data_IF_364467697640
#
_entry.id   IF_364467697640
#
_cell.length_a   1.000
_cell.length_b   1.000
_cell.length_c   1.000
_cell.angle_alpha   90.00
_cell.angle_beta   90.00
_cell.angle_gamma   90.00
#
_symmetry.space_group_name_H-M   'P 1'
#
loop_
_entity.id
_entity.type
_entity.pdbx_description
1 polymer ?
#
# COMPACT_ATOMS: atom_id res chain seq x y z
N UNK A 1 8.55 -15.49 -18.43
CA UNK A 1 7.87 -14.08 -17.94
C UNK A 1 9.18 -13.40 -16.79
N UNK A 2 9.28 -12.41 -17.23
CA UNK A 2 10.64 -12.05 -16.38
C UNK A 2 10.64 -11.64 -14.82
N UNK A 3 11.03 -12.10 -14.42
CA UNK A 3 11.88 -11.97 -13.08
C UNK A 3 12.22 -10.39 -12.53
N UNK A 4 11.01 -9.71 -12.28
CA UNK A 4 11.77 -8.28 -11.51
C UNK A 4 12.15 -8.44 -10.40
N UNK A 5 13.37 -8.20 -10.02
CA UNK A 5 14.31 -8.34 -8.85
C UNK A 5 13.92 -7.55 -7.91
N UNK A 6 13.46 -7.64 -7.01
CA UNK A 6 12.90 -6.47 -5.64
C UNK A 6 14.52 -6.38 -5.29
N UNK A 7 14.88 -5.14 -5.20
CA UNK A 7 16.25 -4.84 -4.76
C UNK A 7 16.24 -3.82 -3.38
N UNK A 8 16.62 -5.12 -2.58
CA UNK A 8 16.20 -4.47 -1.25
C UNK A 8 17.30 -3.37 -1.17
N UNK A 9 17.03 -2.58 -0.95
CA UNK A 9 17.91 -1.10 -0.78
C UNK A 9 18.88 -1.48 0.63
N UNK A 10 20.56 -1.68 0.23
CA UNK A 10 21.51 -1.14 1.62
C UNK A 10 21.62 0.21 1.33
N UNK A 11 21.47 0.96 2.38
CA UNK A 11 21.88 2.41 2.68
C UNK A 11 22.62 3.40 1.97
N UNK A 12 23.42 2.57 0.74
CA UNK A 12 24.50 3.17 0.41
C UNK A 12 24.68 3.22 -1.13
N UNK A 13 23.64 2.76 -1.78
CA UNK A 13 23.43 3.19 -3.21
C UNK A 13 22.57 3.71 -4.24
N UNK A 14 21.67 4.74 -3.87
CA UNK A 14 20.62 5.22 -4.46
C UNK A 14 20.71 6.94 -3.92
N UNK A 15 20.38 8.06 -5.05
CA UNK A 15 20.55 8.82 -4.77
C UNK A 15 19.69 9.69 -4.29
N UNK A 16 19.62 10.93 -3.04
CA UNK A 16 18.97 11.25 -1.96
C UNK A 16 17.50 11.89 -2.33
N UNK A 17 17.60 11.84 -3.86
CA UNK A 17 16.36 12.47 -4.27
C UNK A 17 15.58 11.17 -4.86
N UNK A 18 16.55 9.91 -5.21
CA UNK A 18 15.05 9.02 -5.88
C UNK A 18 14.31 8.25 -4.35
N UNK A 19 14.53 8.68 -3.32
CA UNK A 19 13.98 8.01 -2.04
C UNK A 19 12.94 8.67 -1.52
N UNK A 20 11.59 8.58 -2.51
CA UNK A 20 10.41 8.74 -1.89
C UNK A 20 9.86 7.20 -1.58
N UNK A 21 10.08 7.47 -0.55
CA UNK A 21 9.38 6.77 1.22
C UNK A 21 7.73 6.35 0.67
N UNK A 22 7.37 6.41 -0.29
CA UNK A 22 6.08 5.71 -1.06
C UNK A 22 6.48 4.46 -1.73
N UNK A 23 7.71 4.88 -2.34
CA UNK A 23 8.04 3.48 -3.21
C UNK A 23 8.97 2.47 -2.64
N UNK A 24 9.24 2.55 -1.62
CA UNK A 24 10.50 1.85 -0.68
C UNK A 24 9.33 0.57 0.44
N UNK A 25 9.59 -0.51 -0.02
CA UNK A 25 9.74 -1.67 0.87
C UNK A 25 10.81 -1.73 2.20
N UNK A 26 10.19 -1.10 3.44
CA UNK A 26 10.78 -1.82 4.24
C UNK A 26 10.97 -3.01 5.40
N UNK A 27 11.51 -3.86 5.61
CA UNK A 27 11.48 -5.14 6.04
C UNK A 27 11.28 -4.86 7.49
N UNK A 28 10.32 -5.46 8.33
CA UNK A 28 10.38 -4.81 9.83
C UNK A 28 9.90 -6.14 10.42
N UNK A 29 10.32 -6.66 11.84
CA UNK A 29 9.35 -7.34 12.35
C UNK A 29 8.68 -6.93 13.04
N UNK A 30 7.27 -7.69 13.15
CA UNK A 30 5.98 -7.05 13.45
C UNK A 30 5.58 -8.08 14.93
N UNK A 31 5.40 -7.82 15.68
CA UNK A 31 4.40 -9.55 16.63
C UNK A 31 2.71 -8.92 16.17
N UNK A 32 2.13 -9.94 15.81
CA UNK A 32 0.35 -9.59 15.65
C UNK A 32 -0.23 -10.94 16.71
N UNK A 33 -1.17 -10.70 17.10
CA UNK A 33 -2.10 -11.56 17.82
C UNK A 33 -2.36 -12.67 16.57
N UNK A 34 -2.63 -13.91 17.61
CA UNK A 34 -2.98 -15.07 16.43
C UNK A 34 -4.29 -14.59 15.99
N UNK A 35 -5.35 -14.64 16.25
CA UNK A 35 -6.98 -14.12 15.69
C UNK A 35 -6.71 -13.15 14.95
N UNK A 36 -5.94 -11.74 15.22
CA UNK A 36 -5.22 -10.84 13.86
C UNK A 36 -5.37 -11.26 12.60
N UNK A 37 -3.67 -12.19 12.60
CA UNK A 37 -2.94 -12.92 11.67
C UNK A 37 -4.05 -13.52 11.29
N UNK A 38 -4.82 -14.65 11.48
CA UNK A 38 -5.86 -15.58 11.17
C UNK A 38 -6.73 -14.96 10.41
N UNK A 39 -7.22 -13.85 10.85
CA UNK A 39 -8.28 -12.84 10.58
C UNK A 39 -7.71 -12.03 9.49
N UNK A 40 -7.11 -11.23 9.07
CA UNK A 40 -6.28 -11.18 7.90
C UNK A 40 -6.14 -12.00 6.60
N UNK A 41 -5.34 -13.46 6.95
CA UNK A 41 -5.52 -14.44 5.95
C UNK A 41 -6.83 -14.88 5.32
N UNK A 42 -7.81 -15.32 6.30
CA UNK A 42 -9.04 -15.27 5.89
C UNK A 42 -9.62 -14.32 4.58
N UNK A 43 -9.14 -12.89 5.06
CA UNK A 43 -10.16 -11.19 4.20
C UNK A 43 -8.79 -11.57 3.16
N UNK A 44 -7.93 -12.00 3.07
CA UNK A 44 -6.80 -11.56 1.84
C UNK A 44 -7.20 -12.97 0.94
N UNK A 45 -7.50 -13.88 1.43
CA UNK A 45 -7.85 -15.44 0.71
C UNK A 45 -8.97 -15.22 -0.25
N UNK A 46 -9.88 -14.13 0.71
CA UNK A 46 -11.24 -13.60 -0.23
C UNK A 46 -11.44 -12.77 -1.15
N UNK A 47 -10.21 -12.35 -1.24
CA UNK A 47 -9.86 -10.53 -2.09
C UNK A 47 -8.54 -11.69 -3.29
N UNK A 48 -7.97 -12.88 -2.88
CA UNK A 48 -7.25 -13.58 -4.00
C UNK A 48 -5.88 -12.46 -3.78
N UNK A 49 -5.63 -12.02 -2.63
CA UNK A 49 -4.17 -11.67 -2.42
C UNK A 49 -3.32 -11.97 -1.57
N UNK A 50 -2.14 -12.06 -1.84
CA UNK A 50 -1.24 -12.54 -0.47
C UNK A 50 -1.35 -11.86 0.80
N UNK A 51 -1.44 -12.34 2.20
CA UNK A 51 -1.82 -12.17 3.51
C UNK A 51 -0.76 -10.43 3.86
N UNK A 52 0.54 -10.71 3.00
CA UNK A 52 1.36 -9.53 3.50
C UNK A 52 0.95 -8.10 2.58
N UNK A 53 0.56 -8.52 1.52
CA UNK A 53 -0.22 -7.33 0.42
C UNK A 53 -1.68 -6.80 1.58
N UNK A 54 -2.18 -7.64 1.81
CA UNK A 54 -3.67 -7.36 2.26
C UNK A 54 -3.26 -6.28 3.45
N UNK A 55 -2.36 -7.21 4.53
CA UNK A 55 -2.10 -5.97 5.88
C UNK A 55 -1.65 -4.58 5.39
N UNK A 56 -0.90 -4.54 4.24
CA UNK A 56 0.10 -3.60 3.50
C UNK A 56 -1.01 -2.42 2.95
N UNK A 57 -2.19 -3.20 2.45
CA UNK A 57 -3.09 -2.45 1.85
C UNK A 57 -4.58 -1.56 3.27
N UNK A 58 -4.65 -2.87 4.01
CA UNK A 58 -5.45 -2.43 5.21
C UNK A 58 -4.78 -1.01 6.45
N UNK A 59 -3.59 -1.02 6.34
CA UNK A 59 -2.82 0.06 6.99
C UNK A 59 -2.77 0.97 6.28
N UNK A 60 -2.59 1.11 4.54
CA UNK A 60 -2.46 1.97 3.75
C UNK A 60 -3.53 2.79 4.08
N UNK A 61 -4.92 2.27 3.65
CA UNK A 61 -6.23 3.03 3.69
C UNK A 61 -6.43 3.28 4.86
N UNK A 62 -6.09 2.51 6.01
CA UNK A 62 -6.33 3.69 7.50
C UNK A 62 -5.65 4.93 7.63
N UNK A 63 -4.06 4.44 7.28
CA UNK A 63 -3.25 6.08 7.31
C UNK A 63 -3.41 7.51 6.32
N UNK A 64 -3.72 6.71 4.54
CA UNK A 64 -4.36 7.69 4.13
C UNK A 64 -5.75 8.04 3.13
N UNK A 65 -6.96 7.18 4.10
CA UNK A 65 -8.17 7.12 4.04
C UNK A 65 -7.90 6.43 2.54
N UNK A 66 -9.02 5.88 2.36
CA UNK A 66 -9.62 5.03 1.10
C UNK A 66 -9.41 5.78 -0.48
N UNK A 67 -8.67 3.98 -1.57
CA UNK A 67 -8.43 5.39 -2.70
C UNK A 67 -9.70 5.57 -3.15
N UNK A 68 -11.11 5.17 -2.55
CA UNK A 68 -12.32 5.28 -3.28
C UNK A 68 -12.66 7.06 -2.50
N UNK A 69 -12.65 7.29 -1.82
CA UNK A 69 -12.43 8.62 -1.18
C UNK A 69 -11.74 9.76 -2.13
N UNK A 70 -10.54 9.14 -2.11
CA UNK A 70 -9.55 10.25 -2.78
C UNK A 70 -10.18 10.18 -4.48
N UNK A 71 -10.52 9.16 -4.92
CA UNK A 71 -11.26 9.23 -6.72
C UNK A 71 -12.48 10.30 -6.33
N UNK A 72 -13.45 9.87 -5.47
CA UNK A 72 -14.80 10.38 -5.27
C UNK A 72 -13.98 12.35 -5.13
N UNK A 73 -12.98 12.82 -3.99
CA UNK A 73 -12.73 14.13 -4.36
C UNK A 73 -12.24 14.76 -5.47
N UNK A 74 -11.46 13.98 -6.32
CA UNK A 74 -11.14 14.19 -7.44
C UNK A 74 -11.83 14.33 -8.37
N UNK A 75 -13.24 13.67 -8.93
CA UNK A 75 -14.32 13.70 -9.60
C UNK A 75 -14.87 14.98 -9.61
N UNK A 76 -15.43 15.29 -7.91
CA UNK A 76 -15.83 16.49 -7.57
C UNK A 76 -15.35 17.64 -7.87
N UNK A 77 -14.38 17.62 -7.92
CA UNK A 77 -13.23 19.00 -8.23
C UNK A 77 -13.36 18.88 -9.78
N UNK A 78 -13.07 17.91 -10.34
CA UNK A 78 -13.06 17.99 -11.99
C UNK A 78 -14.69 18.34 -12.24
N UNK A 79 -16.03 17.93 -12.12
CA UNK A 79 -17.13 18.46 -12.09
C UNK A 79 -17.28 19.60 -11.62
N UNK A 80 -17.12 20.47 -10.93
CA UNK A 80 -17.11 21.51 -10.54
C UNK A 80 -16.45 22.76 -11.66
N UNK A 81 -14.82 22.37 -11.98
CA UNK A 81 -14.44 22.87 -12.98
C UNK A 81 -14.82 23.12 -14.27
N UNK A 82 -15.79 21.92 -14.90
CA UNK A 82 -15.98 21.81 -16.23
C UNK A 82 -17.27 22.92 -15.58
N UNK A 83 -18.77 22.90 -14.85
CA UNK A 83 -19.81 23.83 -14.58
C UNK A 83 -19.23 25.49 -14.73
N UNK A 84 -18.17 25.76 -14.56
CA UNK A 84 -17.29 27.29 -14.48
C UNK A 84 -17.07 27.50 -16.15
#
# INVERSE_FOLDING_TARGET
MAKKKVVYAKKSKLDADEFDRKHIKVLISVRLDGDVLEGMKAQASDKGLPYQTYINLVLRERIHGSEEDKIRAIVRDELANKAS
#
